data_IF_401654820001
#
_entry.id   IF_401654820001
#
_cell.length_a   1.000
_cell.length_b   1.000
_cell.length_c   1.000
_cell.angle_alpha   90.00
_cell.angle_beta   90.00
_cell.angle_gamma   90.00
#
_symmetry.space_group_name_H-M   'P 1'
#
loop_
_entity.id
_entity.type
_entity.pdbx_description
1 polymer ?
#
# COMPACT_ATOMS: atom_id res chain seq x y z
N UNK A 1 4.72 49.89 68.71
CA UNK A 1 3.83 48.99 68.24
C UNK A 1 3.83 49.03 67.01
N UNK A 2 4.96 48.59 66.38
CA UNK A 2 5.44 48.67 64.57
C UNK A 2 5.92 47.56 63.80
N UNK A 3 7.08 46.36 65.04
CA UNK A 3 7.65 45.66 64.74
C UNK A 3 6.69 44.24 63.89
N UNK A 4 5.47 44.02 64.27
CA UNK A 4 4.90 42.98 63.56
C UNK A 4 4.04 43.32 62.25
N UNK A 5 4.12 44.47 61.76
CA UNK A 5 3.68 44.63 60.36
C UNK A 5 4.90 44.34 58.98
N UNK A 6 5.90 44.64 59.75
CA UNK A 6 7.46 44.28 58.71
C UNK A 6 7.58 42.92 58.60
N UNK A 7 7.22 41.68 59.45
CA UNK A 7 7.42 40.94 59.12
C UNK A 7 5.82 39.98 58.27
N UNK A 8 5.20 40.36 58.47
CA UNK A 8 3.93 40.23 57.22
C UNK A 8 4.60 40.55 56.11
N UNK A 9 4.83 41.51 55.90
CA UNK A 9 5.13 42.37 54.59
C UNK A 9 6.61 41.06 54.11
N UNK A 10 6.98 40.94 54.73
CA UNK A 10 8.59 39.90 53.99
C UNK A 10 8.18 38.16 53.65
N UNK A 11 7.01 37.95 54.45
CA UNK A 11 6.28 36.65 54.47
C UNK A 11 5.54 36.45 52.59
N UNK A 12 4.89 37.71 52.74
CA UNK A 12 3.95 37.95 51.50
C UNK A 12 4.96 38.20 50.06
N UNK A 13 6.14 38.90 50.53
CA UNK A 13 7.06 38.86 49.28
C UNK A 13 7.63 37.79 48.60
N UNK A 14 8.07 36.44 49.62
CA UNK A 14 8.70 35.20 49.53
C UNK A 14 7.33 34.47 48.95
N UNK A 15 6.28 34.91 49.34
CA UNK A 15 5.25 33.85 48.16
C UNK A 15 4.60 34.19 47.12
N UNK A 16 4.85 35.24 46.69
CA UNK A 16 4.91 35.80 45.25
C UNK A 16 6.08 35.64 44.24
N UNK A 17 6.84 34.95 45.41
CA UNK A 17 8.51 34.98 44.05
C UNK A 17 8.65 33.25 43.90
N UNK A 18 7.82 32.46 44.10
CA UNK A 18 7.80 31.15 43.80
C UNK A 18 6.77 30.68 42.71
N UNK A 19 6.53 31.63 41.84
CA UNK A 19 5.41 31.71 41.09
C UNK A 19 6.43 32.31 39.75
N UNK A 20 7.61 31.47 39.57
CA UNK A 20 8.38 31.25 38.41
C UNK A 20 8.06 30.27 37.95
N UNK A 21 6.57 30.41 36.97
CA UNK A 21 5.96 29.74 35.89
C UNK A 21 7.03 29.29 34.86
N UNK A 22 7.52 28.02 35.58
CA UNK A 22 8.37 27.68 34.44
C UNK A 22 7.20 27.50 32.91
N UNK A 23 7.64 28.63 32.08
CA UNK A 23 6.98 28.64 30.89
C UNK A 23 7.32 27.50 29.98
N UNK A 24 7.18 26.54 30.33
CA UNK A 24 7.48 24.67 29.30
C UNK A 24 7.42 25.76 28.26
N UNK A 25 8.61 26.45 27.48
CA UNK A 25 8.80 26.45 25.67
C UNK A 25 8.46 25.28 25.35
N UNK A 26 6.94 25.29 25.11
CA UNK A 26 6.88 23.78 24.19
C UNK A 26 7.71 23.79 22.66
N UNK A 27 8.57 22.85 22.73
CA UNK A 27 9.02 22.65 21.53
C UNK A 27 8.95 23.33 20.29
N UNK A 28 9.44 24.02 19.74
CA UNK A 28 8.93 24.22 18.08
C UNK A 28 9.40 23.18 17.27
N UNK A 29 7.94 22.63 16.55
CA UNK A 29 8.14 21.37 16.21
C UNK A 29 8.17 21.67 14.36
N UNK A 30 9.12 21.12 13.52
CA UNK A 30 8.94 20.95 12.05
C UNK A 30 8.04 19.58 11.92
N UNK A 31 7.16 20.29 10.82
CA UNK A 31 5.95 19.26 10.32
C UNK A 31 6.56 18.49 8.65
N UNK A 32 6.75 17.46 8.35
CA UNK A 32 6.53 16.72 7.45
C UNK A 32 5.29 15.50 6.95
N UNK A 33 4.81 15.97 5.68
CA UNK A 33 4.27 14.74 5.18
C UNK A 33 4.81 14.20 4.32
N UNK A 34 4.29 12.10 4.29
CA UNK A 34 4.55 11.30 3.38
C UNK A 34 3.14 10.84 3.22
N UNK A 35 2.93 10.87 1.70
CA UNK A 35 1.73 10.35 1.32
C UNK A 35 2.21 8.97 0.52
N UNK A 36 1.68 8.00 0.93
CA UNK A 36 1.41 6.59 0.34
C UNK A 36 0.54 6.58 -0.42
N UNK A 37 0.55 6.14 -1.73
CA UNK A 37 -0.96 6.15 -2.67
C UNK A 37 -1.28 4.67 -2.98
N UNK A 38 -0.87 3.70 -1.99
CA UNK A 38 -1.66 2.74 -1.56
C UNK A 38 -1.02 1.47 -2.83
N UNK A 39 -1.94 0.08 -2.68
CA UNK A 39 -1.29 -1.07 -3.50
C UNK A 39 -2.04 -0.92 -5.07
N UNK A 40 -2.36 -0.40 -5.28
CA UNK A 40 -3.15 0.00 -6.78
C UNK A 40 -1.82 0.65 -7.88
N UNK A 41 -1.15 1.38 -7.06
CA UNK A 41 0.24 2.03 -7.63
C UNK A 41 0.85 0.57 -8.84
N UNK A 42 0.52 0.93 -9.63
CA UNK A 42 1.37 -0.02 -11.47
C UNK A 42 2.13 0.45 -11.51
N UNK A 43 2.35 1.81 -11.49
CA UNK A 43 3.74 2.17 -12.32
C UNK A 43 3.87 3.51 -11.74
N UNK A 44 5.02 4.33 -11.18
CA UNK A 44 5.85 5.26 -10.78
C UNK A 44 6.08 5.85 -9.74
N UNK A 45 5.90 6.95 -9.01
CA UNK A 45 6.40 6.80 -7.31
C UNK A 45 4.88 6.45 -6.41
N UNK A 46 5.65 5.33 -6.00
CA UNK A 46 4.73 4.91 -4.48
C UNK A 46 3.77 5.73 -3.52
N UNK A 47 4.92 6.92 -3.28
CA UNK A 47 4.48 7.66 -2.55
C UNK A 47 5.44 8.87 -2.57
N UNK A 48 5.23 10.04 -2.10
CA UNK A 48 6.11 11.64 -2.03
C UNK A 48 5.70 12.04 -0.40
N UNK A 49 6.69 12.76 -0.37
CA UNK A 49 7.25 13.80 0.73
C UNK A 49 7.26 15.15 0.31
N UNK A 50 6.11 15.98 1.40
CA UNK A 50 5.92 16.87 1.39
C UNK A 50 6.32 17.92 3.22
N UNK A 51 7.41 19.15 3.22
CA UNK A 51 8.32 19.39 2.00
C UNK A 51 9.62 18.24 1.55
N UNK A 52 10.48 17.98 0.94
CA UNK A 52 11.35 16.87 0.75
C UNK A 52 12.32 16.65 1.49
N UNK A 53 13.07 15.12 1.85
CA UNK A 53 13.45 14.72 2.67
C UNK A 53 14.81 14.19 1.75
N UNK A 54 15.99 14.70 2.65
CA UNK A 54 17.02 14.56 2.07
C UNK A 54 17.45 15.15 0.37
N UNK A 55 16.60 15.52 0.03
CA UNK A 55 16.15 16.45 -1.45
C UNK A 55 15.44 15.28 -2.48
N UNK A 56 14.73 14.45 -1.65
CA UNK A 56 13.98 13.32 -2.03
C UNK A 56 12.81 13.66 -1.74
N UNK A 57 11.56 13.74 -3.31
CA UNK A 57 10.31 14.08 -3.20
C UNK A 57 9.21 12.54 -3.16
N UNK A 58 10.13 11.90 -4.11
CA UNK A 58 8.77 10.74 -4.38
C UNK A 58 9.69 9.69 -4.17
N UNK A 59 8.91 8.53 -3.67
CA UNK A 59 9.00 7.10 -3.12
C UNK A 59 8.88 6.25 -4.21
N UNK A 60 9.88 5.28 -5.10
CA UNK A 60 9.82 4.48 -6.12
C UNK A 60 9.93 3.44 -5.43
N UNK A 61 9.85 2.35 -6.02
CA UNK A 61 10.41 0.74 -5.81
C UNK A 61 11.60 0.74 -6.31
N UNK A 62 12.62 0.25 -6.04
CA UNK A 62 13.80 0.09 -6.29
C UNK A 62 13.87 -0.75 -7.71
N UNK A 63 13.12 -1.45 -7.93
CA UNK A 63 12.17 -2.77 -9.49
C UNK A 63 11.24 -2.47 -9.29
N UNK A 64 10.77 -3.20 -10.95
CA UNK A 64 9.32 -3.81 -10.91
C UNK A 64 9.24 -4.98 -10.51
N UNK A 65 8.20 -4.91 -9.91
CA UNK A 65 7.89 -6.77 -8.91
C UNK A 65 7.31 -6.92 -10.37
N UNK A 66 7.41 -8.28 -10.43
CA UNK A 66 6.35 -9.73 -11.10
C UNK A 66 4.89 -9.09 -11.54
N UNK A 67 4.15 -8.72 -10.98
CA UNK A 67 2.45 -8.02 -10.56
C UNK A 67 2.72 -6.61 -11.93
N UNK A 68 3.81 -5.82 -11.85
CA UNK A 68 3.82 -4.92 -12.39
C UNK A 68 4.35 -4.97 -14.13
N UNK A 69 5.01 -5.49 -14.38
CA UNK A 69 5.58 -6.66 -15.32
C UNK A 69 4.45 -7.43 -15.91
N UNK A 70 3.86 -7.73 -15.49
CA UNK A 70 2.33 -8.52 -16.05
C UNK A 70 1.43 -7.48 -16.49
N UNK A 71 1.32 -6.53 -15.81
CA UNK A 71 0.28 -5.51 -16.12
C UNK A 71 0.97 -4.75 -17.10
N UNK A 72 2.51 -4.19 -16.81
CA UNK A 72 2.84 -3.67 -18.25
C UNK A 72 2.49 -4.36 -19.59
N UNK A 73 2.64 -5.59 -19.36
CA UNK A 73 2.59 -6.88 -20.26
C UNK A 73 1.26 -6.52 -21.16
N UNK A 74 -0.11 -6.49 -20.50
CA UNK A 74 -1.58 -6.32 -20.63
C UNK A 74 -1.87 -5.23 -21.21
N UNK A 75 -0.95 -3.94 -20.45
CA UNK A 75 -0.89 -2.32 -21.36
C UNK A 75 -0.27 -1.99 -22.34
N UNK A 76 0.87 -2.82 -22.72
CA UNK A 76 1.95 -2.09 -23.78
C UNK A 76 2.05 -3.02 -24.77
N UNK A 77 1.21 -3.94 -24.63
CA UNK A 77 1.55 -5.01 -25.74
C UNK A 77 0.51 -4.67 -26.83
N UNK A 78 0.76 -3.67 -28.40
CA UNK A 78 -0.10 -3.62 -29.45
C UNK A 78 0.19 -5.38 -29.47
N UNK A 79 -1.10 -5.12 -30.50
CA UNK A 79 -1.19 -6.66 -31.58
C UNK A 79 -1.36 -7.81 -31.09
N UNK A 80 -1.44 -8.52 -30.38
CA UNK A 80 -1.60 -10.47 -30.18
C UNK A 80 -2.41 -10.36 -28.93
N UNK A 81 -3.52 -10.51 -29.16
CA UNK A 81 -4.62 -10.39 -28.31
C UNK A 81 -4.31 -11.38 -26.88
N UNK A 82 -4.16 -11.06 -25.47
CA UNK A 82 -5.37 -11.60 -24.81
C UNK A 82 -6.47 -11.03 -25.29
N UNK A 83 -7.22 -11.24 -25.99
CA UNK A 83 -8.59 -12.07 -26.26
C UNK A 83 -7.91 -13.28 -25.91
N UNK A 84 -8.35 -13.32 -24.52
CA UNK A 84 -9.38 -14.38 -24.07
C UNK A 84 -10.92 -14.51 -24.46
N UNK A 85 -10.70 -14.62 -26.38
CA UNK A 85 -11.47 -15.16 -27.03
C UNK A 85 -11.27 -16.32 -26.16
N UNK A 86 -12.39 -16.39 -25.49
CA UNK A 86 -13.32 -17.62 -25.36
C UNK A 86 -13.98 -17.55 -26.84
N UNK A 87 -13.23 -17.89 -27.72
CA UNK A 87 -13.80 -18.55 -28.99
C UNK A 87 -14.02 -20.22 -28.88
N UNK A 88 -15.33 -19.84 -28.20
CA UNK A 88 -16.51 -20.87 -29.00
C UNK A 88 -16.70 -20.66 -30.54
N UNK A 89 -15.23 -20.98 -31.25
CA UNK A 89 -15.47 -21.58 -32.37
C UNK A 89 -15.31 -23.02 -31.80
N UNK A 90 -16.21 -23.63 -31.43
CA UNK A 90 -17.02 -24.55 -31.50
C UNK A 90 -16.86 -24.25 -33.05
N UNK A 91 -16.16 -24.75 -34.22
CA UNK A 91 -16.41 -25.76 -35.05
C UNK A 91 -17.43 -26.80 -34.74
N UNK A 92 -18.61 -26.01 -35.00
CA UNK A 92 -19.72 -26.99 -34.73
C UNK A 92 -19.23 -27.65 -36.04
N UNK A 93 -18.70 -28.99 -36.12
CA UNK A 93 -18.77 -30.55 -36.39
C UNK A 93 -20.17 -30.38 -35.39
N UNK A 94 -21.26 -29.82 -36.03
CA UNK A 94 -22.67 -30.48 -35.35
C UNK A 94 -22.77 -31.92 -35.54
N UNK A 95 -22.10 -32.45 -34.45
CA UNK A 95 -22.11 -34.15 -34.35
C UNK A 95 -23.49 -34.75 -34.18
N UNK A 96 -24.15 -34.85 -35.17
CA UNK A 96 -25.43 -35.44 -34.70
C UNK A 96 -25.42 -36.73 -34.07
N UNK A 97 -25.86 -35.87 -32.69
CA UNK A 97 -25.52 -36.98 -31.33
C UNK A 97 -26.71 -38.35 -31.95
N UNK A 98 -27.30 -38.24 -32.46
CA UNK A 98 -28.66 -39.18 -32.45
C UNK A 98 -27.62 -40.31 -33.46
N UNK A 99 -26.84 -40.04 -34.09
CA UNK A 99 -26.09 -41.17 -35.06
C UNK A 99 -24.92 -42.12 -34.14
N UNK A 100 -24.70 -41.61 -33.30
CA UNK A 100 -23.82 -42.09 -32.13
C UNK A 100 -24.44 -43.57 -31.77
N UNK A 101 -23.27 -44.02 -31.50
CA UNK A 101 -23.63 -45.50 -30.56
C UNK A 101 -23.48 -45.02 -29.00
N UNK A 102 -23.97 -45.69 -28.23
CA UNK A 102 -24.27 -45.19 -26.88
C UNK A 102 -22.70 -45.58 -26.44
N UNK A 103 -21.82 -46.35 -27.18
CA UNK A 103 -20.28 -46.20 -26.64
C UNK A 103 -19.47 -44.98 -26.76
N UNK A 104 -19.93 -44.78 -28.21
CA UNK A 104 -19.21 -43.35 -28.90
C UNK A 104 -19.48 -42.12 -28.01
N UNK A 105 -20.73 -41.81 -27.61
CA UNK A 105 -21.26 -41.21 -26.66
C UNK A 105 -21.05 -40.81 -25.48
N UNK A 106 -20.36 -42.10 -24.95
CA UNK A 106 -19.96 -42.13 -23.47
C UNK A 106 -18.48 -41.68 -22.95
N UNK A 107 -17.43 -41.73 -24.61
CA UNK A 107 -16.62 -41.81 -24.83
C UNK A 107 -15.89 -40.23 -25.04
N UNK A 108 -17.14 -39.47 -25.54
CA UNK A 108 -16.94 -38.10 -25.99
C UNK A 108 -17.24 -37.04 -24.18
N UNK A 109 -18.39 -37.48 -23.59
CA UNK A 109 -18.54 -37.12 -22.79
C UNK A 109 -17.43 -37.31 -21.76
N UNK A 110 -17.11 -38.42 -21.79
CA UNK A 110 -15.66 -38.53 -20.54
C UNK A 110 -14.31 -37.56 -21.24
N UNK A 111 -14.23 -37.59 -22.78
CA UNK A 111 -13.24 -36.42 -22.86
C UNK A 111 -12.98 -35.07 -22.45
N UNK A 112 -14.59 -34.70 -22.90
CA UNK A 112 -15.23 -33.59 -22.41
C UNK A 112 -15.32 -33.18 -20.88
N UNK A 113 -15.62 -34.04 -19.92
CA UNK A 113 -15.32 -33.86 -18.67
C UNK A 113 -14.16 -34.11 -18.13
N UNK A 114 -12.81 -34.48 -18.52
CA UNK A 114 -11.71 -34.08 -18.86
C UNK A 114 -11.17 -33.25 -19.03
N UNK A 115 -11.23 -32.73 -20.27
CA UNK A 115 -10.75 -31.30 -20.57
C UNK A 115 -11.62 -29.86 -19.43
N UNK A 116 -13.00 -30.22 -19.35
CA UNK A 116 -13.09 -28.96 -18.46
C UNK A 116 -12.50 -29.29 -17.40
N UNK A 117 -12.29 -30.63 -16.58
CA UNK A 117 -11.58 -30.78 -15.09
C UNK A 117 -9.87 -30.11 -15.33
N UNK A 118 -8.79 -30.28 -16.75
CA UNK A 118 -7.91 -30.10 -16.93
C UNK A 118 -7.76 -28.23 -17.34
N UNK A 119 -9.33 -27.58 -17.64
CA UNK A 119 -9.34 -25.73 -17.83
C UNK A 119 -9.49 -25.54 -16.42
N UNK A 120 -10.35 -26.12 -15.52
CA UNK A 120 -10.88 -25.65 -14.32
C UNK A 120 -9.28 -25.25 -13.12
N UNK A 121 -8.65 -26.59 -13.84
CA UNK A 121 -7.23 -27.05 -12.73
C UNK A 121 -6.20 -25.26 -13.55
N UNK A 122 -6.01 -25.24 -14.65
CA UNK A 122 -5.52 -24.42 -15.21
C UNK A 122 -6.17 -23.03 -14.52
N UNK A 123 -7.20 -22.94 -14.47
CA UNK A 123 -7.51 -21.72 -13.86
C UNK A 123 -7.44 -21.34 -12.92
N UNK A 124 -7.38 -22.34 -11.66
CA UNK A 124 -7.13 -22.69 -9.74
C UNK A 124 -5.70 -22.09 -10.31
N UNK A 125 -4.56 -22.85 -11.18
CA UNK A 125 -3.17 -22.23 -10.97
C UNK A 125 -2.95 -21.00 -11.02
N UNK A 126 -3.74 -20.47 -12.14
CA UNK A 126 -3.37 -19.05 -13.35
C UNK A 126 -3.96 -18.34 -12.14
N UNK A 127 -5.07 -18.60 -11.13
CA UNK A 127 -5.54 -17.45 -10.37
C UNK A 127 -4.64 -17.68 -9.21
N UNK A 128 -4.14 -18.79 -8.27
CA UNK A 128 -3.26 -19.35 -7.22
C UNK A 128 -1.60 -17.90 -7.56
N UNK A 129 -1.09 -17.74 -9.04
CA UNK A 129 -0.07 -17.30 -9.52
C UNK A 129 -0.35 -16.39 -9.07
N UNK A 130 -1.49 -15.53 -9.91
CA UNK A 130 -1.80 -13.80 -9.50
C UNK A 130 -1.69 -13.75 -8.31
N UNK A 131 -2.74 -14.21 -7.34
CA UNK A 131 -2.85 -13.96 -5.76
C UNK A 131 -1.31 -13.95 -5.17
N UNK A 132 -0.48 -14.75 -5.58
CA UNK A 132 0.93 -14.93 -5.24
C UNK A 132 1.73 -13.43 -5.25
N UNK A 133 1.68 -13.38 -6.42
CA UNK A 133 2.35 -11.63 -7.45
C UNK A 133 1.46 -10.56 -6.67
N UNK A 134 0.43 -10.15 -6.45
CA UNK A 134 -0.45 -9.19 -5.76
C UNK A 134 0.44 -9.29 -4.64
N UNK A 135 0.37 -10.26 -3.45
CA UNK A 135 0.95 -10.38 -2.24
C UNK A 135 2.18 -10.11 -2.34
N UNK A 136 3.42 -10.35 -3.12
CA UNK A 136 4.28 -10.03 -3.54
C UNK A 136 5.00 -8.56 -3.28
N UNK A 137 3.93 -8.11 -4.42
CA UNK A 137 3.54 -6.33 -4.86
C UNK A 137 3.40 -5.44 -3.34
N UNK A 138 2.09 -5.98 -2.53
CA UNK A 138 2.01 -5.21 -1.63
C UNK A 138 2.64 -5.73 -0.46
N UNK A 139 3.35 -6.62 -0.47
CA UNK A 139 4.90 -6.63 0.68
C UNK A 139 6.04 -5.80 -0.23
N UNK A 140 6.60 -5.46 -1.08
CA UNK A 140 7.30 -4.57 -1.55
C UNK A 140 6.69 -3.05 -1.24
N UNK A 141 6.04 -2.97 -1.31
CA UNK A 141 5.48 -1.40 -1.03
C UNK A 141 5.41 -1.06 0.17
N UNK A 142 4.86 -1.82 1.16
CA UNK A 142 5.33 -1.79 2.76
C UNK A 142 6.58 -1.91 3.00
N UNK A 143 7.38 -2.13 2.71
CA UNK A 143 9.01 -2.74 2.79
C UNK A 143 9.12 -1.31 2.28
N UNK A 144 9.10 -0.52 1.21
CA UNK A 144 9.53 0.64 0.76
C UNK A 144 9.05 1.88 1.70
N UNK A 145 7.99 1.67 1.93
CA UNK A 145 7.37 2.66 2.58
C UNK A 145 8.07 2.79 4.29
N UNK A 146 7.97 1.11 4.50
CA UNK A 146 8.82 1.07 5.79
C UNK A 146 9.86 2.04 6.20
N UNK A 147 11.00 1.14 5.06
CA UNK A 147 12.04 1.87 4.72
C UNK A 147 12.37 3.53 4.87
N UNK A 148 11.37 3.93 3.86
CA UNK A 148 11.12 5.61 3.86
C UNK A 148 10.93 6.61 5.44
N UNK A 149 10.16 5.43 6.09
CA UNK A 149 9.72 5.96 7.85
C UNK A 149 10.84 5.59 8.27
N UNK A 150 11.87 4.52 8.14
CA UNK A 150 12.72 4.91 9.26
C UNK A 150 14.24 5.44 8.66
N UNK A 151 14.24 5.59 7.44
CA UNK A 151 15.29 6.57 6.76
C UNK A 151 14.87 8.04 7.72
N UNK A 152 13.56 8.28 8.27
CA UNK A 152 12.78 9.60 8.35
C UNK A 152 12.91 9.56 9.84
N UNK A 153 12.94 8.75 10.73
CA UNK A 153 13.67 7.99 12.16
C UNK A 153 15.03 8.51 12.22
N UNK A 154 15.90 7.80 11.62
CA UNK A 154 17.25 8.37 11.38
C UNK A 154 17.66 9.45 11.80
N UNK A 155 16.64 10.35 10.94
CA UNK A 155 16.77 11.89 10.48
C UNK A 155 16.27 12.81 11.90
N UNK A 156 15.71 11.86 13.01
CA UNK A 156 14.91 12.44 13.95
C UNK A 156 13.45 13.23 13.97
N UNK A 157 12.78 12.34 12.92
CA UNK A 157 11.23 12.64 12.71
C UNK A 157 10.43 11.97 12.83
N UNK A 158 9.74 11.84 13.93
CA UNK A 158 8.72 10.77 14.26
C UNK A 158 7.45 10.92 13.78
N UNK A 159 6.80 10.34 13.52
CA UNK A 159 5.39 9.80 13.41
C UNK A 159 4.26 10.28 14.30
N UNK A 160 3.87 11.58 14.41
CA UNK A 160 3.06 12.47 15.31
C UNK A 160 1.60 11.84 14.67
N UNK A 161 0.99 11.66 13.29
CA UNK A 161 -0.19 11.30 13.26
C UNK A 161 -0.66 10.35 11.81
N UNK A 162 -1.30 9.33 11.85
CA UNK A 162 -1.98 8.34 10.40
C UNK A 162 -2.86 8.41 10.45
N UNK A 163 -3.30 8.82 9.04
CA UNK A 163 -4.77 8.95 8.28
C UNK A 163 -4.91 8.16 6.84
N UNK A 164 -5.78 7.47 6.56
CA UNK A 164 -6.04 7.31 5.15
C UNK A 164 -6.19 8.21 4.47
N UNK A 165 -5.91 7.82 2.96
CA UNK A 165 -6.00 8.89 1.80
C UNK A 165 -6.65 8.26 0.68
N UNK A 166 -7.72 8.15 0.08
CA UNK A 166 -8.24 7.45 -1.10
C UNK A 166 -8.95 6.39 -0.28
N UNK A 167 -8.69 5.10 -1.23
CA UNK A 167 -9.38 3.81 -1.30
C UNK A 167 -8.32 2.92 -0.13
N UNK A 168 -7.05 3.34 -0.75
CA UNK A 168 -6.09 2.45 -0.16
C UNK A 168 -4.91 3.18 0.79
N UNK A 169 -4.61 4.17 -0.07
CA UNK A 169 -3.75 5.39 0.34
C UNK A 169 -3.43 6.01 1.82
N UNK A 170 -2.64 6.09 2.20
CA UNK A 170 -2.01 6.77 3.69
C UNK A 170 -1.78 8.04 3.81
N UNK A 171 -1.68 8.87 4.68
CA UNK A 171 -0.84 10.15 4.65
C UNK A 171 -0.30 10.34 6.52
N UNK A 172 1.13 9.79 6.85
CA UNK A 172 2.29 10.01 7.55
C UNK A 172 2.00 11.49 7.79
N UNK A 173 1.81 12.35 9.17
CA UNK A 173 2.53 13.19 9.58
C UNK A 173 3.61 13.06 10.49
N UNK A 174 4.81 13.04 9.95
CA UNK A 174 6.04 13.23 10.81
C UNK A 174 6.27 14.84 11.56
N UNK A 175 6.59 14.62 12.41
CA UNK A 175 7.09 16.02 13.26
C UNK A 175 8.61 15.78 14.14
N UNK A 176 9.61 16.47 14.27
CA UNK A 176 10.74 16.89 14.19
C UNK A 176 10.58 18.36 15.31
N UNK A 177 11.34 17.77 16.56
CA UNK A 177 11.99 19.19 17.45
C UNK A 177 12.72 19.62 16.48
N UNK A 178 13.16 21.10 16.88
CA UNK A 178 13.87 21.82 16.63
C UNK A 178 14.73 22.21 17.58
#
# INVERSE_FOLDING_TARGET
MYQKATRLLLLFLLLVSTQAAVAQTKPAYQYMQLFYYGGKTMSGPIGHFSPAMRGQTDIMLTAPTAYMQRMAQMMGGSGSGMTQQVSTTSSADIIDLTKMTLAQRRKYEEKEQEEQRQQNQELIENTKKFVRMSSEHAKALTDQITQSLNLAAEDGWEVAQMSSFGTDGVVYLLRKAR
#
